data_IF_426621188397
#
_entry.id   IF_426621188397
#
_cell.length_a   1.000
_cell.length_b   1.000
_cell.length_c   1.000
_cell.angle_alpha   90.00
_cell.angle_beta   90.00
_cell.angle_gamma   90.00
#
_symmetry.space_group_name_H-M   'P 1'
#
loop_
_entity.id
_entity.type
_entity.pdbx_description
1 polymer ?
#
# COMPACT_ATOMS: atom_id res chain seq x y z
N UNK A 1 9.12 -17.97 -6.20
CA UNK A 1 8.76 -17.80 -4.97
C UNK A 1 8.27 -16.20 -5.31
N UNK A 2 7.18 -15.49 -5.79
CA UNK A 2 7.25 -14.00 -6.01
C UNK A 2 5.67 -13.45 -6.33
N UNK A 3 4.85 -13.83 -5.88
CA UNK A 3 3.42 -13.53 -6.38
C UNK A 3 2.83 -12.68 -5.21
N UNK A 4 2.81 -13.43 -3.99
CA UNK A 4 2.41 -13.14 -2.56
C UNK A 4 2.67 -12.00 -1.86
N UNK A 5 3.75 -11.73 -1.62
CA UNK A 5 4.58 -10.39 -1.22
C UNK A 5 4.04 -8.61 -2.17
N UNK A 6 3.42 -9.06 -3.38
CA UNK A 6 2.60 -7.63 -3.51
C UNK A 6 1.51 -7.50 -3.09
N UNK A 7 0.43 -8.51 -2.79
CA UNK A 7 -0.85 -8.52 -2.20
C UNK A 7 -0.58 -8.13 -0.38
N UNK A 8 0.82 -9.23 0.43
CA UNK A 8 0.94 -8.38 1.41
C UNK A 8 1.63 -7.16 1.77
N UNK A 9 1.99 -6.25 0.61
CA UNK A 9 2.31 -4.94 0.57
C UNK A 9 1.47 -4.21 0.76
N UNK A 10 0.22 -4.36 -0.37
CA UNK A 10 -0.86 -3.70 -0.03
C UNK A 10 -1.86 -3.98 0.86
N UNK A 11 -2.14 -4.87 1.55
CA UNK A 11 -2.91 -5.52 2.68
C UNK A 11 -2.15 -4.61 4.06
N UNK A 12 -0.72 -4.76 3.91
CA UNK A 12 -0.31 -4.01 5.00
C UNK A 12 -0.38 -2.41 4.96
N UNK A 13 -0.06 -1.81 3.81
CA UNK A 13 -0.34 -0.17 3.60
C UNK A 13 -1.76 0.16 3.81
N UNK A 14 -2.61 -1.04 3.46
CA UNK A 14 -4.40 -0.27 4.05
C UNK A 14 -4.52 -0.49 5.75
N UNK A 15 -3.74 -1.82 6.19
CA UNK A 15 -3.80 -1.93 7.43
C UNK A 15 -3.58 -0.85 8.29
N UNK A 16 -2.46 -0.19 7.77
CA UNK A 16 -1.39 0.85 8.78
C UNK A 16 -1.70 1.57 8.15
N UNK A 17 -2.60 2.40 7.09
CA UNK A 17 -3.69 3.77 6.99
C UNK A 17 -5.07 3.86 7.98
N UNK A 18 -5.79 2.26 8.46
CA UNK A 18 -6.79 2.27 8.97
C UNK A 18 -6.26 2.47 10.40
N UNK A 19 -5.39 2.15 10.93
CA UNK A 19 -4.83 2.24 12.25
C UNK A 19 -4.37 3.44 12.22
N UNK A 20 -3.49 4.52 11.77
CA UNK A 20 -2.74 5.83 11.48
C UNK A 20 -4.65 6.58 11.60
N UNK A 21 -5.75 6.37 11.24
CA UNK A 21 -6.75 6.92 11.26
C UNK A 21 -7.69 6.48 12.41
N UNK A 22 -7.41 5.86 13.42
CA UNK A 22 -8.29 5.05 14.42
C UNK A 22 -7.46 5.79 15.40
N UNK A 23 -6.32 5.96 15.48
CA UNK A 23 -5.13 6.38 16.65
C UNK A 23 -4.81 7.86 16.33
N UNK A 24 -5.65 8.66 15.63
CA UNK A 24 -5.26 10.21 15.43
C UNK A 24 -6.60 10.51 16.70
N UNK A 25 -7.64 10.44 16.78
CA UNK A 25 -8.30 10.66 17.82
C UNK A 25 -8.25 10.44 19.58
N UNK A 26 -7.00 9.50 19.73
CA UNK A 26 -6.88 8.92 20.84
C UNK A 26 -5.38 10.11 21.26
N UNK A 27 -5.06 10.65 20.40
CA UNK A 27 -3.55 11.75 20.89
C UNK A 27 -4.09 12.96 21.23
N UNK A 28 -3.21 13.29 22.19
CA UNK A 28 -3.35 14.93 22.32
C UNK A 28 -2.84 15.65 22.03
N UNK A 29 -3.39 16.95 21.58
CA UNK A 29 -3.08 18.01 20.72
C UNK A 29 -1.81 18.47 21.01
N UNK A 30 -0.84 18.74 19.80
CA UNK A 30 0.39 19.04 20.09
C UNK A 30 1.53 17.85 20.61
N UNK A 31 1.17 16.82 21.23
CA UNK A 31 2.24 15.49 21.50
C UNK A 31 3.02 15.35 19.96
N UNK A 32 3.97 15.00 20.09
CA UNK A 32 5.14 14.15 19.10
C UNK A 32 4.78 12.65 18.87
N UNK A 33 3.81 11.90 19.35
CA UNK A 33 3.10 10.76 18.73
C UNK A 33 2.00 11.13 17.43
N UNK A 34 1.27 12.39 17.62
CA UNK A 34 0.38 13.13 16.39
C UNK A 34 1.22 13.64 15.20
N UNK A 35 2.44 13.72 15.71
CA UNK A 35 3.44 14.15 14.39
C UNK A 35 4.14 12.38 13.80
N UNK A 36 4.42 11.77 14.46
CA UNK A 36 4.45 10.35 14.42
C UNK A 36 3.30 9.69 13.46
N UNK A 37 2.02 9.85 13.43
CA UNK A 37 1.03 9.59 12.87
C UNK A 37 1.21 9.72 11.70
N UNK A 38 1.09 11.37 11.48
CA UNK A 38 1.03 11.81 10.18
C UNK A 38 2.10 11.25 9.41
N UNK A 39 3.61 10.85 9.76
CA UNK A 39 4.22 10.46 9.19
C UNK A 39 4.13 9.14 8.64
N UNK A 40 3.82 8.30 9.71
CA UNK A 40 3.00 7.12 8.84
C UNK A 40 2.41 7.21 7.96
N UNK A 41 1.16 8.04 8.53
CA UNK A 41 -0.08 8.19 7.35
C UNK A 41 0.68 8.09 5.66
N UNK A 42 1.64 9.58 5.68
CA UNK A 42 2.25 9.46 4.28
C UNK A 42 3.24 8.12 3.81
N UNK A 43 3.80 7.23 4.88
CA UNK A 43 4.43 6.46 4.49
C UNK A 43 3.55 5.23 3.98
N UNK A 44 2.37 5.30 4.92
CA UNK A 44 1.11 4.23 4.00
C UNK A 44 0.42 4.52 3.04
N UNK A 45 0.37 5.81 2.95
CA UNK A 45 0.13 6.27 1.51
C UNK A 45 1.20 6.07 0.29
N UNK A 46 2.36 6.08 1.05
CA UNK A 46 3.22 5.69 -0.42
C UNK A 46 3.41 4.13 -0.60
N UNK A 47 3.35 3.49 0.38
CA UNK A 47 3.01 1.95 0.38
C UNK A 47 2.30 1.45 -0.74
N UNK A 48 0.66 1.75 -0.49
CA UNK A 48 -0.28 1.66 -1.40
C UNK A 48 0.02 2.08 -2.72
N UNK A 49 0.57 3.52 -2.86
CA UNK A 49 1.17 3.78 -4.26
C UNK A 49 1.95 2.41 -4.72
N UNK A 50 3.01 2.30 -4.36
CA UNK A 50 3.78 1.45 -4.54
C UNK A 50 3.51 -0.08 -5.37
N UNK A 51 2.51 -0.57 -4.30
CA UNK A 51 1.54 -1.65 -4.17
C UNK A 51 0.96 -1.86 -5.95
N UNK A 52 -0.04 -0.90 -5.45
CA UNK A 52 -0.86 -0.46 -6.92
C UNK A 52 0.32 -0.86 -8.04
N UNK A 53 0.99 0.52 -8.34
CA UNK A 53 1.87 0.30 -9.73
C UNK A 53 2.39 -0.88 -9.74
N UNK A 54 3.40 -2.04 -8.49
CA UNK A 54 3.53 -2.82 -8.95
C UNK A 54 2.43 -4.34 -9.70
N UNK A 55 0.95 -3.91 -8.71
CA UNK A 55 -0.15 -4.74 -9.26
C UNK A 55 -0.43 -4.39 -10.69
N UNK A 56 -0.54 -3.06 -11.13
CA UNK A 56 -0.91 -3.01 -12.13
C UNK A 56 0.19 -3.02 -13.50
N UNK A 57 1.85 -3.04 -13.20
CA UNK A 57 2.44 -3.62 -13.78
C UNK A 57 2.32 -5.31 -14.12
N UNK A 58 1.85 -5.90 -13.56
CA UNK A 58 1.96 -7.23 -13.33
C UNK A 58 0.94 -7.88 -14.01
N UNK A 59 -0.43 -6.88 -14.24
CA UNK A 59 -1.32 -7.09 -14.96
C UNK A 59 -1.42 -6.74 -16.52
N UNK A 60 -0.35 -5.81 -16.62
CA UNK A 60 -0.08 -5.44 -18.19
C UNK A 60 0.91 -6.02 -18.56
N UNK A 61 2.19 -6.49 -17.71
CA UNK A 61 2.78 -7.85 -18.40
C UNK A 61 1.58 -9.30 -18.51
N UNK A 62 0.95 -9.38 -17.81
CA UNK A 62 0.18 -10.61 -18.23
C UNK A 62 -0.81 -10.70 -19.67
N UNK A 63 -0.98 -9.16 -19.98
CA UNK A 63 -1.93 -8.83 -21.16
C UNK A 63 -1.31 -8.93 -22.16
N UNK A 64 0.47 -8.50 -22.01
CA UNK A 64 1.06 -8.86 -23.54
C UNK A 64 1.56 -10.61 -23.77
N UNK A 65 1.76 -10.81 -22.28
CA UNK A 65 1.81 -13.04 -23.08
C UNK A 65 0.69 -13.22 -23.47
N UNK A 66 -0.67 -13.14 -23.57
CA UNK A 66 -1.77 -13.34 -23.86
C UNK A 66 -1.89 -13.21 -25.41
N UNK A 67 -1.69 -11.86 -26.19
CA UNK A 67 -1.08 -11.62 -27.27
C UNK A 67 -0.16 -12.61 -28.09
N UNK A 68 0.52 -13.21 -27.15
CA UNK A 68 1.60 -14.14 -28.04
C UNK A 68 1.47 -15.59 -28.28
N UNK A 69 -0.13 -15.79 -27.49
CA UNK A 69 -1.16 -16.65 -27.73
C UNK A 69 -1.71 -16.95 -28.45
N UNK A 70 -1.75 -16.37 -29.56
CA UNK A 70 -2.86 -16.05 -31.04
C UNK A 70 -3.05 -17.68 -30.83
N UNK A 71 -4.27 -17.58 -31.32
CA UNK A 71 -5.04 -18.88 -32.47
C UNK A 71 -3.84 -19.49 -33.04
#
# INVERSE_FOLDING_TARGET
MRKGYRYLLLGFGFFSLILCIWMLPHQSVGSSERTITYVNLVVAVVLIVIGLLFSLRERRNNNDSYDGKGV
#
